data_IF_688943602608
#
_entry.id   IF_688943602608
#
_cell.length_a   1.000
_cell.length_b   1.000
_cell.length_c   1.000
_cell.angle_alpha   90.00
_cell.angle_beta   90.00
_cell.angle_gamma   90.00
#
_symmetry.space_group_name_H-M   'P 1'
#
loop_
_entity.id
_entity.type
_entity.pdbx_description
1 polymer ?
#
# COMPACT_ATOMS: atom_id res chain seq x y z
N UNK A 1 5.89 -13.13 5.70
CA UNK A 1 4.93 -11.57 5.16
C UNK A 1 6.32 -11.10 4.39
N UNK A 2 6.51 -10.97 4.00
CA UNK A 2 7.11 -9.68 2.86
C UNK A 2 7.13 -8.09 3.14
N UNK A 3 7.53 -7.17 3.47
CA UNK A 3 7.76 -6.08 3.39
C UNK A 3 7.47 -5.23 1.89
N UNK A 4 6.00 -4.23 2.04
CA UNK A 4 5.89 -3.38 0.38
C UNK A 4 6.00 -2.01 0.56
N UNK A 5 6.69 -1.50 -0.49
CA UNK A 5 6.21 -0.07 -0.49
C UNK A 5 5.04 0.61 0.04
N UNK A 6 5.20 1.79 0.70
CA UNK A 6 3.78 2.40 0.68
C UNK A 6 4.05 3.89 0.30
N UNK A 7 3.41 4.74 0.05
CA UNK A 7 2.77 6.39 -0.19
C UNK A 7 3.28 7.01 1.49
N UNK A 8 3.44 5.81 2.28
CA UNK A 8 3.50 6.76 3.56
C UNK A 8 4.67 7.50 3.96
N UNK A 9 4.57 8.65 4.70
CA UNK A 9 6.29 9.33 5.05
C UNK A 9 6.38 8.58 6.49
N UNK A 10 7.70 8.71 6.50
CA UNK A 10 8.19 8.75 7.81
C UNK A 10 8.03 9.85 8.51
N UNK A 11 7.92 10.02 9.66
CA UNK A 11 7.92 11.42 10.76
C UNK A 11 9.15 11.96 10.96
N UNK A 12 10.31 10.48 10.97
CA UNK A 12 11.33 11.41 11.39
C UNK A 12 12.26 11.55 10.12
N UNK A 13 12.16 11.21 9.05
CA UNK A 13 13.53 11.40 7.86
C UNK A 13 12.42 12.25 6.90
N UNK A 14 11.36 11.91 6.76
CA UNK A 14 10.81 12.61 5.15
C UNK A 14 11.01 11.47 4.56
N UNK A 15 11.31 10.55 4.49
CA UNK A 15 11.13 9.27 3.42
C UNK A 15 10.38 8.40 2.92
N UNK A 16 9.93 8.01 2.31
CA UNK A 16 8.89 6.53 1.93
C UNK A 16 8.81 5.31 3.32
N UNK A 17 7.79 4.97 3.55
CA UNK A 17 7.85 4.14 4.57
C UNK A 17 7.49 2.51 4.09
N UNK A 18 7.89 1.53 4.08
CA UNK A 18 7.36 0.15 4.40
C UNK A 18 6.54 -0.18 5.03
N UNK A 19 5.66 -1.37 4.59
CA UNK A 19 4.85 -2.20 5.11
C UNK A 19 5.73 -3.04 6.32
N UNK A 20 5.12 -3.26 7.90
CA UNK A 20 6.36 -3.69 8.67
C UNK A 20 5.85 -5.34 8.83
N UNK A 21 6.64 -5.85 9.11
CA UNK A 21 6.84 -7.21 9.50
C UNK A 21 6.57 -7.83 10.97
N UNK A 22 7.10 -7.04 11.82
CA UNK A 22 6.59 -6.57 12.81
C UNK A 22 5.33 -6.49 13.90
N UNK A 23 4.91 -7.96 14.39
CA UNK A 23 3.55 -7.70 15.26
C UNK A 23 3.38 -6.05 15.79
N UNK A 24 2.16 -5.66 15.64
CA UNK A 24 1.60 -4.08 15.78
C UNK A 24 1.62 -3.18 15.18
N UNK A 25 2.76 -3.32 14.42
CA UNK A 25 3.29 -2.04 14.12
C UNK A 25 3.20 -2.08 12.14
N UNK A 26 2.53 -0.84 11.42
CA UNK A 26 2.03 -0.87 10.48
C UNK A 26 3.37 -0.89 8.95
N UNK A 27 4.28 0.31 9.63
CA UNK A 27 5.21 0.39 8.69
C UNK A 27 6.37 0.32 9.72
N UNK A 28 7.48 0.21 8.89
CA UNK A 28 9.13 0.61 9.24
C UNK A 28 9.92 1.16 7.92
N UNK A 29 10.79 2.33 8.67
CA UNK A 29 11.50 3.20 8.02
C UNK A 29 12.86 2.32 8.10
N UNK A 30 13.55 1.71 7.04
CA UNK A 30 14.77 1.56 6.65
C UNK A 30 15.47 2.36 6.84
N UNK A 31 15.57 3.80 7.03
CA UNK A 31 16.76 4.70 6.86
C UNK A 31 16.65 4.91 8.32
N UNK A 32 15.88 4.74 9.08
CA UNK A 32 15.53 5.15 10.53
C UNK A 32 15.77 3.99 11.60
N UNK A 33 15.89 2.78 10.84
CA UNK A 33 15.73 1.70 11.67
C UNK A 33 14.38 1.71 12.70
N UNK A 34 13.18 2.03 12.39
CA UNK A 34 12.29 2.44 13.51
C UNK A 34 11.04 1.62 12.69
N UNK A 35 10.20 1.58 13.72
CA UNK A 35 8.42 0.97 13.46
C UNK A 35 7.76 2.06 13.78
N UNK A 36 6.14 2.10 13.18
CA UNK A 36 5.20 2.97 13.34
C UNK A 36 4.05 2.19 13.52
N UNK A 37 3.22 2.74 14.51
CA UNK A 37 1.55 1.97 14.30
C UNK A 37 1.36 3.29 13.26
N UNK A 38 0.07 2.82 12.36
CA UNK A 38 -1.04 3.23 11.36
C UNK A 38 -1.28 4.98 12.28
N UNK A 39 -1.40 5.34 13.46
CA UNK A 39 -2.24 6.30 14.09
C UNK A 39 -0.57 7.82 14.21
N UNK A 40 0.59 7.10 14.16
CA UNK A 40 1.85 7.87 13.73
C UNK A 40 2.11 8.36 12.32
N UNK A 41 1.39 8.03 11.42
CA UNK A 41 1.76 8.72 10.27
C UNK A 41 0.62 8.99 10.26
N UNK A 42 0.82 10.56 9.32
CA UNK A 42 0.16 11.48 9.15
C UNK A 42 -0.06 12.61 7.56
N UNK A 43 1.20 12.15 6.93
CA UNK A 43 1.49 12.16 5.76
C UNK A 43 1.98 11.09 4.71
N UNK A 44 1.16 11.31 3.37
CA UNK A 44 1.41 10.23 2.10
C UNK A 44 2.35 11.43 0.99
N UNK A 45 3.14 10.56 0.19
CA UNK A 45 3.86 11.26 -1.36
C UNK A 45 2.60 11.26 -2.42
N UNK A 46 1.83 10.45 -2.18
CA UNK A 46 0.46 10.29 -3.00
C UNK A 46 -0.81 11.18 -3.05
N UNK A 47 -1.21 11.67 -4.19
CA UNK A 47 -2.53 12.88 -4.22
C UNK A 47 -3.44 12.45 -5.30
N UNK A 48 -4.42 12.78 -5.17
CA UNK A 48 -4.78 12.80 -6.78
C UNK A 48 -5.74 13.91 -6.99
N UNK A 49 -6.10 14.77 -7.87
CA UNK A 49 -6.91 15.07 -7.97
C UNK A 49 -8.78 15.16 -8.53
N UNK A 50 -9.35 15.61 -7.18
CA UNK A 50 -10.79 15.06 -7.85
C UNK A 50 -11.36 16.14 -8.11
N UNK A 51 -12.18 15.85 -9.02
CA UNK A 51 -12.56 17.08 -10.33
C UNK A 51 -14.13 17.18 -9.53
N UNK A 52 -14.59 16.23 -8.89
CA UNK A 52 -15.97 16.91 -8.21
C UNK A 52 -15.53 17.86 -7.11
N UNK A 53 -14.81 18.13 -5.95
CA UNK A 53 -14.72 18.78 -5.25
C UNK A 53 -13.70 19.64 -5.44
N UNK A 54 -13.09 19.72 -6.67
CA UNK A 54 -11.99 20.40 -7.37
C UNK A 54 -10.74 20.55 -6.64
N UNK A 55 -10.12 19.76 -5.61
CA UNK A 55 -9.35 19.53 -4.77
C UNK A 55 -8.39 18.72 -4.58
N UNK A 56 -7.03 18.64 -4.48
CA UNK A 56 -6.26 17.58 -4.71
C UNK A 56 -6.33 16.97 -2.79
N UNK A 57 -6.93 15.75 -3.11
CA UNK A 57 -6.96 14.45 -2.39
C UNK A 57 -5.30 13.56 -2.00
N UNK A 58 -5.54 13.15 -0.52
CA UNK A 58 -4.36 12.34 -0.19
C UNK A 58 -4.90 11.03 -0.76
N UNK A 59 -3.99 10.35 -1.48
CA UNK A 59 -3.93 8.68 -1.11
C UNK A 59 -3.11 8.11 -0.83
N UNK A 60 -3.69 6.87 -0.12
CA UNK A 60 -2.52 6.39 0.87
C UNK A 60 -2.49 4.90 0.65
N UNK A 61 -1.61 4.13 0.09
CA UNK A 61 -1.52 2.74 -0.73
C UNK A 61 -0.33 1.94 -0.55
N UNK A 62 -0.42 1.26 -0.70
CA UNK A 62 0.78 -0.43 -1.00
C UNK A 62 0.73 -0.88 -2.48
N UNK A 63 2.23 -0.20 -2.57
CA UNK A 63 2.77 -0.50 -3.53
C UNK A 63 3.34 -1.66 -4.09
N UNK A 64 2.64 -3.11 -4.85
CA UNK A 64 2.79 -4.29 -5.03
C UNK A 64 3.92 -4.40 -6.42
N UNK A 65 5.05 -5.23 -5.86
CA UNK A 65 5.65 -5.22 -7.57
C UNK A 65 5.00 -6.74 -8.02
N UNK A 66 4.72 -6.69 -9.61
CA UNK A 66 4.06 -7.58 -10.02
C UNK A 66 4.88 -7.57 -11.60
N UNK A 67 5.34 -9.01 -12.21
CA UNK A 67 5.63 -9.50 -13.31
C UNK A 67 4.87 -8.61 -14.33
N UNK A 68 5.19 -8.04 -15.31
CA UNK A 68 3.99 -7.42 -16.51
C UNK A 68 3.58 -8.92 -17.01
N UNK A 69 3.38 -10.09 -17.33
CA UNK A 69 2.80 -10.59 -17.97
C UNK A 69 1.57 -11.33 -17.02
N UNK A 70 2.01 -10.90 -15.48
CA UNK A 70 1.05 -11.44 -14.29
C UNK A 70 0.10 -10.31 -13.96
N UNK A 71 0.25 -8.16 -14.73
CA UNK A 71 -0.68 -7.84 -14.30
C UNK A 71 -2.22 -7.75 -14.29
N UNK A 72 -2.89 -8.38 -15.66
CA UNK A 72 -3.99 -8.49 -15.89
C UNK A 72 -4.48 -9.41 -14.48
N UNK A 73 -4.17 -10.39 -14.49
CA UNK A 73 -4.61 -11.87 -13.79
C UNK A 73 -4.78 -11.89 -12.31
N UNK A 74 -3.65 -10.68 -11.83
CA UNK A 74 -3.68 -10.04 -10.56
C UNK A 74 -4.73 -8.72 -10.43
N UNK A 75 -4.55 -7.67 -10.97
CA UNK A 75 -5.53 -7.03 -11.16
C UNK A 75 -6.94 -7.65 -10.99
N UNK A 76 -7.45 -8.71 -11.57
CA UNK A 76 -8.97 -9.03 -11.75
C UNK A 76 -8.85 -10.18 -10.34
N UNK A 77 -8.13 -10.48 -9.68
CA UNK A 77 -8.09 -11.26 -8.51
C UNK A 77 -8.29 -10.26 -7.43
N UNK A 78 -7.28 -8.84 -7.66
CA UNK A 78 -7.65 -7.95 -6.60
C UNK A 78 -8.46 -6.77 -6.51
N UNK A 79 -9.22 -7.05 -7.36
CA UNK A 79 -10.80 -6.50 -7.45
C UNK A 79 -11.20 -6.98 -5.85
N UNK A 80 -11.69 -8.42 -6.06
CA UNK A 80 -12.08 -9.08 -5.04
C UNK A 80 -11.63 -8.51 -3.72
N UNK A 81 -10.09 -8.37 -3.63
CA UNK A 81 -9.70 -8.03 -2.29
C UNK A 81 -9.93 -6.71 -1.69
N UNK A 82 -9.76 -5.98 -3.21
CA UNK A 82 -10.17 -3.98 -2.72
C UNK A 82 -11.78 -4.19 -2.43
N UNK A 83 -12.24 -4.92 -2.85
CA UNK A 83 -14.29 -5.07 -2.08
C UNK A 83 -13.98 -5.29 -0.86
N UNK A 84 -13.28 -6.73 -0.73
CA UNK A 84 -13.28 -7.59 0.87
C UNK A 84 -12.49 -6.69 1.91
N UNK A 85 -11.98 -5.46 1.58
CA UNK A 85 -11.12 -4.61 2.47
C UNK A 85 -11.36 -3.44 2.36
N UNK A 86 -12.50 -2.84 1.99
CA UNK A 86 -13.02 -1.53 1.46
C UNK A 86 -11.79 -1.20 1.26
N UNK A 87 -11.13 -0.99 0.44
CA UNK A 87 -10.16 -0.16 -0.30
C UNK A 87 -10.79 0.44 -1.53
N UNK A 88 -9.99 2.15 -1.52
CA UNK A 88 -11.33 3.23 -2.48
C UNK A 88 -10.24 2.97 -3.80
N UNK A 89 -9.01 2.50 -3.88
CA UNK A 89 -8.39 2.32 -4.96
C UNK A 89 -7.65 1.20 -5.28
N UNK A 90 -7.53 0.53 -6.72
CA UNK A 90 -6.72 -0.47 -7.06
C UNK A 90 -6.27 0.35 -8.56
N UNK A 91 -5.18 0.73 -8.24
CA UNK A 91 -4.23 1.20 -9.72
C UNK A 91 -2.58 0.27 -9.82
N UNK A 92 -2.30 0.70 -11.28
CA UNK A 92 -1.07 0.54 -11.63
C UNK A 92 -0.07 1.15 -11.89
N UNK A 93 1.36 1.20 -11.81
CA UNK A 93 2.49 2.24 -12.17
C UNK A 93 3.06 1.06 -13.14
N UNK A 94 3.75 1.33 -14.39
CA UNK A 94 4.38 1.01 -15.14
C UNK A 94 6.23 1.34 -14.62
N UNK A 95 7.03 0.32 -14.13
CA UNK A 95 8.37 0.74 -13.97
C UNK A 95 8.96 0.06 -14.70
N UNK A 96 9.46 0.39 -15.93
CA UNK A 96 10.50 -0.04 -16.98
C UNK A 96 9.97 -1.93 -17.52
N UNK A 97 10.51 -2.43 -16.91
CA UNK A 97 9.87 -4.04 -16.87
C UNK A 97 9.33 -4.69 -16.02
N UNK A 98 9.22 -4.16 -14.86
CA UNK A 98 7.93 -4.14 -14.02
C UNK A 98 6.57 -3.71 -14.04
N UNK A 99 5.39 -4.21 -12.95
CA UNK A 99 4.29 -2.93 -13.09
C UNK A 99 4.30 -2.67 -10.96
N UNK A 100 4.10 -2.32 -10.95
CA UNK A 100 3.50 -2.44 -9.15
C UNK A 100 2.18 -1.83 -9.47
N UNK A 101 1.38 -2.56 -8.54
CA UNK A 101 0.21 -2.80 -8.66
C UNK A 101 -0.42 -1.60 -7.20
N UNK A 102 -0.95 -0.41 -7.22
CA UNK A 102 -0.75 -0.02 -6.01
C UNK A 102 -2.35 -0.17 -5.53
N UNK A 103 -2.93 -0.64 -4.16
CA UNK A 103 -4.10 -0.77 -3.45
C UNK A 103 -4.31 0.37 -2.08
N UNK A 104 -4.82 0.96 -2.13
CA UNK A 104 -5.13 1.88 -1.84
C UNK A 104 -6.54 2.71 -0.82
N UNK A 105 -6.20 3.86 -0.20
CA UNK A 105 -7.41 4.47 0.83
C UNK A 105 -7.31 6.07 0.66
N UNK A 106 -8.80 6.55 0.62
CA UNK A 106 -8.33 7.88 0.39
C UNK A 106 -8.14 9.11 2.39
N UNK A 107 -8.48 8.19 3.24
CA UNK A 107 -8.65 8.25 4.40
C UNK A 107 -7.93 7.59 5.71
N UNK A 108 -6.71 7.59 4.85
CA UNK A 108 -5.33 6.55 5.80
C UNK A 108 -5.69 5.39 5.24
N UNK A 109 -4.47 4.85 5.84
CA UNK A 109 -3.98 3.50 6.01
C UNK A 109 -5.25 2.70 6.82
N UNK A 110 -5.49 1.43 6.79
CA UNK A 110 -6.60 0.96 7.99
C UNK A 110 -5.46 0.16 9.19
N UNK A 111 -6.12 -0.07 10.01
CA UNK A 111 -5.08 -0.22 11.25
C UNK A 111 -4.29 -2.21 11.09
N UNK A 112 -3.43 -1.74 11.86
CA UNK A 112 -2.00 -2.86 11.63
C UNK A 112 -2.95 -4.33 11.55
N UNK A 113 -3.70 -4.51 11.85
CA UNK A 113 -4.41 -6.14 12.00
C UNK A 113 -5.00 -6.32 10.80
N UNK A 114 -5.38 -5.44 9.95
CA UNK A 114 -6.58 -5.08 8.65
C UNK A 114 -5.17 -5.51 7.77
N UNK A 115 -4.44 -4.44 7.78
CA UNK A 115 -3.12 -3.93 6.91
C UNK A 115 -2.21 -5.17 6.63
N UNK A 116 -1.88 -6.19 7.90
CA UNK A 116 -1.26 -7.46 7.69
C UNK A 116 -2.37 -8.61 7.20
N UNK A 117 -3.57 -9.07 7.25
CA UNK A 117 -3.89 -9.63 6.86
C UNK A 117 -4.45 -9.63 5.21
N UNK A 118 -4.37 -8.22 4.52
CA UNK A 118 -4.55 -7.63 3.16
C UNK A 118 -3.72 -8.33 2.65
N UNK A 119 -2.31 -8.09 3.30
CA UNK A 119 -0.73 -8.55 3.26
C UNK A 119 -0.79 -10.03 2.44
N UNK A 120 -1.42 -10.75 3.89
CA UNK A 120 -0.85 -12.30 3.75
C UNK A 120 -2.20 -12.71 2.45
N UNK A 121 -3.33 -12.07 2.25
CA UNK A 121 -4.29 -12.72 1.18
C UNK A 121 -3.32 -12.43 0.20
N UNK A 122 -2.55 -11.43 -0.15
CA UNK A 122 -1.91 -10.86 -1.13
C UNK A 122 -0.53 -12.01 -1.59
N UNK A 123 -0.18 -12.11 -0.51
CA UNK A 123 0.90 -13.34 -0.99
C UNK A 123 0.71 -14.47 -1.24
N UNK A 124 -0.60 -15.21 -0.36
CA UNK A 124 -1.53 -16.46 -1.03
C UNK A 124 -1.73 -16.34 -1.99
N UNK A 125 -2.35 -15.37 -2.90
CA UNK A 125 -2.74 -15.31 -4.14
C UNK A 125 -1.53 -15.03 -5.58
N UNK A 126 -0.47 -15.07 -4.97
CA UNK A 126 0.99 -14.87 -5.61
C UNK A 126 1.45 -16.13 -5.52
N UNK A 127 1.21 -17.13 -4.35
CA UNK A 127 2.00 -18.30 -4.68
C UNK A 127 3.03 -18.29 -3.60
N UNK A 128 3.25 -17.26 -2.51
CA UNK A 128 4.21 -16.93 -1.79
C UNK A 128 3.42 -16.93 -0.24
N UNK A 129 3.73 -18.45 -0.05
CA UNK A 129 3.06 -18.86 1.88
C UNK A 129 4.55 -19.93 2.01
#
# INVERSE_FOLDING_TARGET
MNTYGTSAICPCCGKTLYTSNIPKYSFVCKDCNKNFYTKEVKDTFAEYWDEVTESTKQLWEINIPVAKENQEKMVFKWKELAKKYHCDFLGFDMIYNRVEIDIGWENGFPECDILNQIIKDIEKQRGES
#
